data_IF_211694730498
#
_entry.id   IF_211694730498
#
_cell.length_a   1.000
_cell.length_b   1.000
_cell.length_c   1.000
_cell.angle_alpha   90.00
_cell.angle_beta   90.00
_cell.angle_gamma   90.00
#
_symmetry.space_group_name_H-M   'P 1'
#
loop_
_entity.id
_entity.type
_entity.pdbx_description
1 polymer ?
#
# COMPACT_ATOMS: atom_id res chain seq x y z
N UNK A 1 -14.46 18.93 -7.43
CA UNK A 1 -14.06 17.40 -7.31
C UNK A 1 -13.68 17.21 -8.64
N UNK A 2 -12.33 16.87 -7.93
CA UNK A 2 -11.46 16.26 -9.05
C UNK A 2 -11.52 14.82 -9.70
N UNK A 3 -12.69 15.20 -10.74
CA UNK A 3 -12.94 13.74 -11.94
C UNK A 3 -11.79 13.03 -12.33
N UNK A 4 -11.43 11.84 -11.79
CA UNK A 4 -10.82 11.14 -12.75
C UNK A 4 -9.11 11.27 -11.98
N UNK A 5 -8.45 11.45 -11.26
CA UNK A 5 -6.96 11.12 -9.97
C UNK A 5 -6.65 9.97 -9.55
N UNK A 6 -7.99 8.97 -9.14
CA UNK A 6 -8.05 8.48 -8.40
C UNK A 6 -8.82 6.83 -9.33
N UNK A 7 -8.64 5.80 -8.74
CA UNK A 7 -9.68 4.68 -9.62
C UNK A 7 -11.35 4.91 -9.15
N UNK A 8 -11.95 4.64 -10.08
CA UNK A 8 -13.35 4.41 -9.80
C UNK A 8 -13.96 3.77 -9.08
N UNK A 9 -14.99 3.37 -8.35
CA UNK A 9 -15.59 2.11 -7.24
C UNK A 9 -16.14 1.00 -8.17
N UNK A 10 -16.83 2.08 -9.23
CA UNK A 10 -17.35 1.27 -9.98
C UNK A 10 -16.65 1.01 -11.41
N UNK A 11 -16.02 0.79 -11.51
CA UNK A 11 -14.71 -0.08 -11.99
C UNK A 11 -13.82 -0.73 -11.31
N UNK A 12 -13.76 -1.08 -10.37
CA UNK A 12 -13.32 -1.75 -9.32
C UNK A 12 -13.82 -3.17 -9.81
N UNK A 13 -12.67 -4.32 -10.00
CA UNK A 13 -13.54 -5.62 -9.89
C UNK A 13 -13.22 -6.14 -8.30
N UNK A 14 -14.72 -6.80 -7.96
CA UNK A 14 -14.56 -7.58 -6.37
C UNK A 14 -14.96 -8.45 -6.33
N UNK A 15 -15.01 -9.40 -5.70
CA UNK A 15 -16.02 -10.55 -5.38
C UNK A 15 -16.15 -10.94 -4.03
N UNK A 16 -16.82 -12.48 -3.71
CA UNK A 16 -16.85 -12.80 -2.07
C UNK A 16 -15.85 -13.08 -1.88
N UNK A 17 -14.80 -12.92 -2.80
CA UNK A 17 -13.21 -13.82 -2.38
C UNK A 17 -12.31 -13.16 -2.28
N UNK A 18 -12.51 -11.34 -2.74
CA UNK A 18 -11.87 -10.35 -2.72
C UNK A 18 -12.77 -9.30 -2.08
N UNK A 19 -11.33 -8.62 -1.38
CA UNK A 19 -11.90 -7.14 -0.47
C UNK A 19 -12.53 -5.98 -1.37
N UNK A 20 -13.34 -6.36 -1.00
CA UNK A 20 -14.37 -4.35 -1.63
C UNK A 20 -13.52 -3.15 -0.92
N UNK A 21 -13.20 -2.29 -2.01
CA UNK A 21 -12.67 -1.12 -1.57
C UNK A 21 -13.60 -0.73 -0.21
N UNK A 22 -13.25 -0.30 1.08
CA UNK A 22 -14.05 0.24 2.00
C UNK A 22 -13.46 1.83 3.07
N UNK A 23 -14.12 2.04 3.92
CA UNK A 23 -13.23 3.24 3.86
C UNK A 23 -11.71 3.39 4.67
N UNK A 24 -11.14 2.05 4.78
CA UNK A 24 -9.43 2.33 4.92
C UNK A 24 -9.03 2.40 3.28
N UNK A 25 -9.58 1.47 2.39
CA UNK A 25 -8.94 1.72 1.22
C UNK A 25 -9.22 3.52 0.87
N UNK A 26 -10.50 3.78 0.98
CA UNK A 26 -10.58 5.58 0.27
C UNK A 26 -9.42 6.32 1.50
N UNK A 27 -9.31 5.78 2.31
CA UNK A 27 -8.42 7.03 3.53
C UNK A 27 -7.12 7.26 2.90
N UNK A 28 -6.42 5.67 2.51
CA UNK A 28 -5.62 5.30 2.08
C UNK A 28 -5.46 6.06 0.39
N UNK A 29 -5.54 6.15 -0.32
CA UNK A 29 -5.91 6.56 -1.78
C UNK A 29 -6.01 8.20 -1.62
N UNK A 30 -6.99 8.74 -0.53
CA UNK A 30 -6.90 9.93 -0.40
C UNK A 30 -5.86 10.45 0.37
N UNK A 31 -4.73 9.69 1.36
CA UNK A 31 -3.62 9.95 1.98
C UNK A 31 -2.56 10.08 0.73
N UNK A 32 -2.39 8.92 -0.27
CA UNK A 32 -1.32 8.65 -1.63
C UNK A 32 -1.89 10.26 -2.65
N UNK A 33 -3.04 10.49 -2.48
CA UNK A 33 -3.70 11.62 -3.31
C UNK A 33 -2.97 13.17 -2.80
N UNK A 34 -2.74 13.19 -2.02
CA UNK A 34 -1.86 14.09 -0.96
C UNK A 34 -0.68 14.44 -1.06
N UNK A 35 -0.12 13.15 -0.84
CA UNK A 35 1.83 12.35 -0.77
C UNK A 35 1.90 13.22 -1.91
N UNK A 36 1.08 13.01 -3.24
CA UNK A 36 1.47 12.72 -4.88
C UNK A 36 1.85 14.46 -4.71
N UNK A 37 0.93 15.17 -4.30
CA UNK A 37 1.23 16.95 -4.52
C UNK A 37 2.49 17.00 -4.09
N UNK A 38 3.77 16.27 -3.39
CA UNK A 38 4.15 16.45 -2.64
C UNK A 38 5.80 16.18 -3.55
N UNK A 39 5.67 15.37 -5.00
CA UNK A 39 6.45 14.96 -5.93
C UNK A 39 6.58 15.72 -6.81
N UNK A 40 6.57 17.59 -6.72
CA UNK A 40 6.95 18.38 -7.69
C UNK A 40 8.71 17.91 -8.05
N UNK A 41 9.73 17.69 -7.46
CA UNK A 41 11.24 17.50 -7.78
C UNK A 41 11.08 16.42 -7.77
N UNK A 42 11.03 14.97 -7.97
CA UNK A 42 10.55 14.05 -8.40
C UNK A 42 9.32 12.69 -8.10
N UNK A 43 9.27 12.25 -9.03
CA UNK A 43 7.99 11.31 -9.09
C UNK A 43 9.02 10.46 -9.03
N UNK A 44 7.93 9.11 -8.13
CA UNK A 44 8.71 7.50 -7.53
C UNK A 44 8.46 6.80 -8.89
N UNK A 45 10.05 6.14 -9.25
CA UNK A 45 10.47 5.34 -10.60
C UNK A 45 9.76 3.95 -10.47
N UNK A 46 10.07 3.42 -9.06
CA UNK A 46 9.40 2.33 -8.76
C UNK A 46 8.47 2.40 -7.50
N UNK A 47 7.36 1.70 -7.87
CA UNK A 47 6.21 1.33 -6.66
C UNK A 47 6.00 0.08 -6.05
N UNK A 48 5.63 0.07 -5.23
CA UNK A 48 4.91 -1.47 -4.68
C UNK A 48 4.03 -1.80 -3.92
N UNK A 49 2.82 -2.15 -3.98
CA UNK A 49 1.46 -2.38 -3.35
C UNK A 49 1.49 -3.77 -2.74
N UNK A 50 1.79 -4.06 -1.32
CA UNK A 50 1.78 -5.30 -0.65
C UNK A 50 0.19 -5.75 -0.24
N UNK A 51 -0.34 -6.69 -0.55
CA UNK A 51 -1.65 -7.16 -0.70
C UNK A 51 -2.79 -6.26 -1.17
N UNK A 52 -2.61 -6.11 -3.13
CA UNK A 52 -3.27 -5.57 -3.71
C UNK A 52 -4.95 -6.18 -3.26
N UNK A 53 -5.38 -6.69 -3.03
CA UNK A 53 -7.12 -7.70 -3.01
C UNK A 53 -7.45 -6.77 -4.11
N UNK A 54 -9.00 -6.29 -4.57
CA UNK A 54 -9.50 -5.50 -5.65
C UNK A 54 -8.26 -4.35 -6.99
N UNK A 55 -7.23 -4.09 -6.69
CA UNK A 55 -6.28 -3.56 -6.97
C UNK A 55 -6.68 -1.91 -7.28
N UNK A 56 -7.27 -1.35 -5.84
CA UNK A 56 -8.19 0.11 -5.62
C UNK A 56 -6.65 1.01 -5.75
N UNK A 57 -6.32 0.74 -5.09
CA UNK A 57 -4.87 1.76 -4.38
C UNK A 57 -4.09 1.35 -5.29
N UNK A 58 -3.25 0.78 -6.06
CA UNK A 58 -2.55 0.78 -7.42
C UNK A 58 -2.74 1.10 -8.32
N UNK A 59 -3.90 0.64 -8.82
CA UNK A 59 -4.77 1.45 -9.63
C UNK A 59 -4.95 3.13 -9.46
N UNK A 60 -5.33 3.47 -8.67
CA UNK A 60 -5.39 5.02 -8.02
C UNK A 60 -3.90 5.40 -8.15
N UNK A 61 -3.14 4.92 -7.75
CA UNK A 61 -1.43 5.50 -8.08
C UNK A 61 -1.28 5.70 -9.83
N UNK A 62 -1.38 4.44 -10.37
CA UNK A 62 -1.37 4.59 -11.73
C UNK A 62 -2.14 5.60 -12.44
N UNK A 63 -3.02 6.16 -12.04
CA UNK A 63 -4.35 7.39 -12.76
C UNK A 63 -3.34 8.38 -11.89
N UNK A 64 -2.90 8.53 -10.91
CA UNK A 64 -2.04 9.97 -10.17
C UNK A 64 -0.87 10.33 -10.91
N UNK A 65 -0.16 9.10 -11.26
CA UNK A 65 0.62 9.13 -12.17
C UNK A 65 0.63 9.86 -13.63
N UNK A 66 -0.26 8.98 -14.62
CA UNK A 66 -0.73 9.14 -15.48
C UNK A 66 -0.93 10.80 -15.88
N UNK A 67 -1.90 11.23 -14.85
CA UNK A 67 -2.10 12.56 -14.73
C UNK A 67 -1.35 14.18 -14.63
N UNK A 68 0.05 13.31 -14.15
CA UNK A 68 1.19 14.44 -13.65
C UNK A 68 1.37 15.64 -15.09
N UNK A 69 1.01 16.40 -14.85
CA UNK A 69 1.22 17.17 -15.88
C UNK A 69 2.79 17.53 -15.93
N UNK A 70 3.58 17.21 -16.51
CA UNK A 70 5.29 17.41 -16.13
C UNK A 70 6.25 16.29 -16.34
N UNK A 71 5.24 15.06 -16.32
CA UNK A 71 6.10 13.83 -16.01
C UNK A 71 6.84 13.71 -17.56
N UNK A 72 7.59 13.52 -17.70
CA UNK A 72 8.14 13.12 -19.50
C UNK A 72 7.22 12.12 -20.04
N UNK A 73 6.74 12.53 -20.98
CA UNK A 73 6.46 11.32 -22.58
C UNK A 73 6.73 10.86 -22.18
N UNK A 74 6.00 9.42 -22.26
CA UNK A 74 5.78 8.02 -21.79
C UNK A 74 6.87 7.86 -20.42
N UNK A 75 6.04 7.76 -19.16
CA UNK A 75 6.42 7.61 -17.76
C UNK A 75 7.34 6.51 -17.48
N UNK A 76 8.56 6.41 -16.94
CA UNK A 76 9.53 5.26 -16.48
C UNK A 76 9.27 5.20 -15.11
N UNK A 77 7.86 4.72 -15.24
CA UNK A 77 7.01 4.25 -13.73
C UNK A 77 6.69 2.42 -13.66
N UNK A 78 7.71 2.02 -12.92
CA UNK A 78 7.25 1.08 -13.06
C UNK A 78 6.65 0.70 -11.59
N UNK A 79 5.26 -0.19 -11.53
CA UNK A 79 4.42 -0.71 -10.61
C UNK A 79 4.63 -2.49 -10.18
N UNK A 80 4.82 -2.43 -8.84
CA UNK A 80 4.53 -3.71 -8.78
C UNK A 80 3.26 -3.87 -8.02
N UNK A 81 2.21 -5.11 -8.02
CA UNK A 81 1.23 -5.15 -6.86
C UNK A 81 1.57 -7.08 -6.44
N UNK A 82 1.93 -7.13 -5.15
CA UNK A 82 1.46 -8.60 -4.49
C UNK A 82 0.35 -8.80 -4.31
N UNK A 83 0.10 -10.05 -4.74
CA UNK A 83 -1.22 -10.28 -3.30
C UNK A 83 -1.11 -12.26 -3.28
N UNK A 84 -1.09 -12.41 -2.08
CA UNK A 84 -1.11 -13.96 -1.86
C UNK A 84 -2.31 -14.78 -2.39
N UNK A 85 -3.43 -14.01 -2.73
CA UNK A 85 -4.63 -14.46 -3.03
C UNK A 85 -5.08 -14.73 -4.88
N UNK A 86 -4.68 -15.78 -5.46
CA UNK A 86 -4.76 -15.91 -6.90
C UNK A 86 -6.26 -14.71 -7.72
N UNK A 87 -7.11 -15.17 -6.68
CA UNK A 87 -8.81 -14.18 -7.23
C UNK A 87 -8.14 -12.70 -7.01
N UNK A 88 -7.30 -11.83 -5.99
CA UNK A 88 -7.25 -10.37 -5.86
C UNK A 88 -6.60 -9.93 -6.94
N UNK A 89 -5.28 -11.21 -7.36
CA UNK A 89 -4.64 -10.86 -8.22
C UNK A 89 -5.03 -10.31 -9.68
N UNK A 90 -6.24 -11.18 -9.95
CA UNK A 90 -7.16 -11.00 -11.10
C UNK A 90 -7.61 -10.13 -11.10
N UNK A 91 -8.59 -9.99 -10.14
CA UNK A 91 -9.84 -8.41 -9.83
C UNK A 91 -8.70 -7.51 -9.89
N UNK A 92 -7.10 -7.43 -9.26
CA UNK A 92 -6.58 -6.10 -9.75
C UNK A 92 -5.83 -6.16 -10.81
N UNK A 93 -5.91 -6.80 -11.85
CA UNK A 93 -5.70 -6.86 -12.90
C UNK A 93 -7.16 -6.64 -13.91
N UNK A 94 -8.24 -7.27 -13.90
CA UNK A 94 -9.48 -6.56 -14.28
C UNK A 94 -9.79 -4.92 -13.70
N UNK A 95 -9.46 -4.88 -12.64
CA UNK A 95 -9.38 -3.12 -12.19
C UNK A 95 -8.39 -2.40 -13.03
N UNK A 96 -7.22 -2.45 -13.21
CA UNK A 96 -6.01 -1.99 -13.98
C UNK A 96 -6.41 -1.90 -15.44
N UNK A 97 -7.18 -2.76 -16.27
CA UNK A 97 -7.51 -2.87 -17.42
C UNK A 97 -8.82 -2.16 -17.51
N UNK A 98 -10.09 -2.02 -16.93
CA UNK A 98 -10.96 -1.06 -16.88
C UNK A 98 -10.59 0.46 -16.35
N UNK A 99 -9.48 0.38 -16.36
CA UNK A 99 -9.18 1.94 -16.11
C UNK A 99 -7.95 2.39 -17.05
N UNK A 100 -7.49 1.39 -18.18
CA UNK A 100 -7.22 1.82 -19.11
C UNK A 100 -5.02 1.76 -18.67
N UNK A 101 -5.14 1.66 -17.09
CA UNK A 101 -3.75 1.44 -16.93
C UNK A 101 -3.01 0.41 -16.76
N UNK A 102 -3.02 -0.70 -17.11
CA UNK A 102 -2.41 -2.37 -16.63
C UNK A 102 -0.93 -2.21 -17.22
N UNK A 103 -0.68 -1.52 -18.58
CA UNK A 103 0.73 -1.86 -19.29
C UNK A 103 1.91 -1.43 -18.06
N UNK A 104 1.66 -0.88 -16.77
CA UNK A 104 3.08 -0.25 -15.80
C UNK A 104 2.83 -1.10 -14.71
N UNK A 105 2.23 -2.39 -15.06
CA UNK A 105 1.91 -2.69 -13.40
C UNK A 105 1.95 -4.30 -13.48
N UNK A 106 3.55 -4.85 -12.75
CA UNK A 106 3.51 -5.96 -12.87
C UNK A 106 2.77 -7.00 -11.93
N UNK A 107 1.95 -7.80 -11.77
CA UNK A 107 1.55 -8.37 -10.41
C UNK A 107 2.28 -9.57 -9.94
N UNK A 108 1.60 -10.08 -9.12
CA UNK A 108 3.05 -11.13 -8.36
C UNK A 108 1.91 -12.07 -7.41
N UNK A 109 1.55 -13.28 -7.77
CA UNK A 109 0.95 -13.94 -6.27
C UNK A 109 2.49 -14.74 -5.33
N UNK A 110 2.26 -13.65 -4.04
CA UNK A 110 3.14 -14.49 -3.50
C UNK A 110 3.22 -13.75 -1.87
N UNK A 111 4.17 -13.79 -1.39
CA UNK A 111 3.57 -14.11 0.17
C UNK A 111 4.62 -12.61 0.84
N UNK A 112 4.06 -11.14 0.96
CA UNK A 112 4.76 -10.35 1.06
C UNK A 112 5.63 -9.39 -0.15
N UNK A 113 6.83 -10.12 0.22
CA UNK A 113 7.48 -9.28 -0.49
C UNK A 113 9.12 -10.48 -1.33
N UNK A 114 7.88 -11.75 -0.62
CA UNK A 114 9.20 -13.27 -0.92
C UNK A 114 9.54 -13.04 -2.67
N UNK A 115 8.53 -12.66 -3.27
CA UNK A 115 8.43 -12.72 -4.78
C UNK A 115 9.04 -11.58 -5.72
N UNK A 116 9.72 -10.49 -4.96
CA UNK A 116 10.26 -9.49 -5.34
C UNK A 116 11.57 -9.04 -4.62
N UNK A 117 11.80 -9.57 -3.44
CA UNK A 117 13.49 -9.55 -2.98
C UNK A 117 14.21 -10.90 -3.62
N UNK A 118 15.65 -11.06 -3.59
CA UNK A 118 16.32 -9.33 -3.46
C UNK A 118 16.39 -8.70 -4.72
N UNK A 119 15.55 -8.65 -6.09
CA UNK A 119 16.05 -8.37 -7.07
C UNK A 119 15.60 -6.39 -7.19
N UNK A 120 14.84 -6.31 -6.12
CA UNK A 120 13.73 -4.62 -5.80
C UNK A 120 14.79 -4.68 -4.42
N UNK A 121 15.69 -4.93 -3.77
CA UNK A 121 16.72 -4.48 -2.63
C UNK A 121 16.76 -2.90 -2.93
N UNK A 122 16.44 -2.12 -2.19
CA UNK A 122 17.07 -0.64 -1.79
C UNK A 122 16.68 0.20 -2.87
N UNK A 123 15.24 -0.39 -4.09
CA UNK A 123 15.05 -0.24 -5.10
C UNK A 123 13.28 0.76 -5.00
N UNK A 124 12.83 -0.05 -3.84
CA UNK A 124 11.58 0.55 -4.25
C UNK A 124 11.01 2.22 -3.52
N UNK A 125 10.70 3.16 -4.76
CA UNK A 125 10.64 4.56 -3.89
C UNK A 125 9.25 4.87 -3.29
N UNK A 126 8.16 3.99 -3.35
CA UNK A 126 7.19 4.14 -2.81
C UNK A 126 6.46 2.80 -2.57
N UNK A 127 6.49 2.41 -0.82
CA UNK A 127 6.00 0.63 -0.45
C UNK A 127 4.03 1.37 -0.43
N UNK A 128 3.18 0.99 -0.55
CA UNK A 128 2.02 0.83 -0.12
C UNK A 128 1.43 -0.50 0.81
N UNK A 129 0.98 -0.53 1.64
CA UNK A 129 0.21 -1.58 2.31
C UNK A 129 -0.90 -1.13 3.39
N UNK A 130 -2.17 -1.76 2.88
CA UNK A 130 -3.22 -1.56 3.06
C UNK A 130 -3.35 -3.62 4.33
N UNK A 131 -2.61 -4.00 5.18
CA UNK A 131 -2.68 -5.19 5.74
C UNK A 131 -4.06 -5.52 6.27
N UNK A 132 -3.75 -7.15 6.45
CA UNK A 132 -5.16 -7.37 7.71
C UNK A 132 -4.73 -6.60 8.56
N UNK A 133 -5.52 -5.59 9.27
CA UNK A 133 -5.28 -5.20 10.56
C UNK A 133 -6.06 -5.35 11.99
N UNK A 134 -6.84 -6.19 11.35
CA UNK A 134 -8.19 -6.16 12.83
C UNK A 134 -7.44 -6.89 14.04
N UNK A 135 -7.84 -6.85 15.00
CA UNK A 135 -7.63 -7.73 16.30
C UNK A 135 -7.99 -8.75 16.09
N UNK A 136 -7.84 -10.40 15.85
CA UNK A 136 -8.74 -11.77 15.86
C UNK A 136 -7.52 -12.46 16.63
N UNK A 137 -8.61 -13.45 17.01
CA UNK A 137 -7.89 -14.55 17.89
C UNK A 137 -6.93 -15.36 16.67
N UNK A 138 -6.55 -15.97 17.43
CA UNK A 138 -5.28 -17.04 16.30
C UNK A 138 -5.98 -17.92 16.01
N UNK A 139 -7.05 -18.82 16.24
CA UNK A 139 -7.69 -19.76 15.85
C UNK A 139 -9.00 -19.29 14.77
N UNK A 140 -8.99 -18.29 14.62
CA UNK A 140 -9.91 -17.62 13.33
C UNK A 140 -9.17 -17.02 12.24
N UNK A 141 -7.79 -16.60 12.21
CA UNK A 141 -7.03 -16.12 11.40
C UNK A 141 -6.46 -17.96 10.79
N UNK A 142 -6.38 -18.59 11.11
CA UNK A 142 -5.97 -20.10 10.48
C UNK A 142 -7.15 -20.62 9.94
N UNK A 143 -8.16 -20.20 9.93
CA UNK A 143 -9.57 -20.53 9.16
C UNK A 143 -9.83 -20.15 7.72
N UNK A 144 -8.75 -19.51 7.18
CA UNK A 144 -8.52 -18.78 5.79
C UNK A 144 -9.73 -18.21 4.87
N UNK A 145 -9.71 -18.24 4.24
CA UNK A 145 -10.67 -17.29 3.07
C UNK A 145 -10.51 -15.92 3.52
N UNK A 146 -11.70 -15.49 2.62
CA UNK A 146 -11.65 -13.95 2.76
C UNK A 146 -11.53 -12.99 4.06
N UNK A 147 -11.79 -13.71 5.17
CA UNK A 147 -10.79 -13.18 6.43
C UNK A 147 -9.62 -12.92 6.68
N UNK A 148 -8.86 -13.43 5.52
CA UNK A 148 -7.69 -13.16 5.92
C UNK A 148 -7.26 -12.00 4.91
N UNK A 149 -8.15 -11.35 4.66
CA UNK A 149 -8.04 -9.90 4.18
C UNK A 149 -8.35 -8.76 5.09
N UNK A 150 -8.40 -9.13 6.53
CA UNK A 150 -8.56 -8.76 7.76
C UNK A 150 -8.25 -9.04 8.93
N UNK A 151 -8.09 -10.59 9.32
CA UNK A 151 -7.89 -10.72 10.20
C UNK A 151 -6.19 -10.44 10.53
N UNK A 152 -5.48 -9.90 11.52
CA UNK A 152 -4.35 -9.95 11.89
C UNK A 152 -3.76 -10.24 13.16
N UNK A 153 -4.51 -11.37 13.93
CA UNK A 153 -3.72 -11.58 14.66
C UNK A 153 -4.41 -11.02 16.29
N UNK A 154 -3.02 -11.44 17.01
CA UNK A 154 -2.64 -10.76 17.98
C UNK A 154 -2.20 -8.89 17.90
N UNK A 155 -3.21 -7.62 18.62
CA UNK A 155 -3.40 -6.16 18.16
C UNK A 155 -3.11 -6.47 16.71
N UNK A 156 -3.39 -6.92 15.77
CA UNK A 156 -3.94 -6.90 14.35
C UNK A 156 -2.40 -6.83 13.56
N UNK A 157 -1.27 -7.27 14.44
CA UNK A 157 -0.32 -7.10 13.50
C UNK A 157 0.65 -7.99 13.11
N UNK A 158 0.07 -9.49 12.93
CA UNK A 158 0.60 -10.52 12.99
C UNK A 158 0.99 -10.56 11.24
N UNK A 159 0.63 -9.39 10.47
CA UNK A 159 1.30 -9.46 9.09
C UNK A 159 2.00 -8.31 9.01
N UNK A 160 1.73 -7.30 9.37
CA UNK A 160 2.53 -6.17 10.17
C UNK A 160 3.85 -6.32 10.77
N UNK A 161 4.10 -6.75 11.34
CA UNK A 161 5.08 -7.08 12.73
C UNK A 161 6.12 -8.37 11.39
N UNK A 162 5.43 -9.08 10.27
CA UNK A 162 6.49 -9.85 9.54
C UNK A 162 7.00 -9.08 8.01
N UNK A 163 5.89 -7.56 7.95
CA UNK A 163 6.83 -7.25 6.90
C UNK A 163 7.85 -5.93 7.38
N UNK A 164 7.61 -5.34 8.67
CA UNK A 164 8.37 -4.40 8.98
C UNK A 164 9.92 -4.72 9.27
N UNK A 165 10.64 -5.84 9.32
CA UNK A 165 11.75 -6.31 9.06
C UNK A 165 12.30 -6.00 7.47
N UNK A 166 11.40 -6.15 6.13
CA UNK A 166 11.83 -6.63 5.22
C UNK A 166 11.56 -4.97 4.54
N UNK A 167 10.77 -4.04 5.21
CA UNK A 167 10.93 -2.26 4.39
C UNK A 167 12.38 -1.74 4.34
N UNK A 168 13.57 -1.71 5.63
CA UNK A 168 14.19 -1.23 5.15
C UNK A 168 15.11 -2.03 4.05
N UNK A 169 15.11 -3.20 3.73
CA UNK A 169 15.62 -3.55 2.52
C UNK A 169 14.77 -3.52 1.12
N UNK A 170 13.69 -3.05 1.20
CA UNK A 170 12.66 -2.53 0.05
C UNK A 170 12.78 -1.07 -0.59
N UNK A 171 13.05 -0.29 0.56
CA UNK A 171 12.96 1.04 0.44
C UNK A 171 14.32 1.73 -0.16
N UNK A 172 13.93 2.24 -1.06
CA UNK A 172 15.16 3.36 -1.60
C UNK A 172 16.01 4.54 -0.35
N UNK A 173 16.71 5.00 -1.35
CA UNK A 173 17.48 5.63 -0.12
C UNK A 173 16.30 6.99 -0.34
N UNK A 174 15.60 7.27 -1.01
CA UNK A 174 14.16 8.13 -0.76
C UNK A 174 12.94 7.46 -0.68
N UNK A 175 12.80 6.50 -0.40
CA UNK A 175 12.01 6.02 0.03
C UNK A 175 10.60 5.79 1.00
N UNK A 176 9.46 6.20 0.79
CA UNK A 176 8.52 6.46 1.17
C UNK A 176 7.69 5.38 1.80
N UNK A 177 7.07 5.42 2.66
CA UNK A 177 5.68 4.21 2.60
C UNK A 177 4.73 4.56 3.23
N UNK A 178 3.02 4.29 2.53
CA UNK A 178 2.48 4.33 3.62
C UNK A 178 1.25 2.95 3.90
N UNK A 179 0.88 3.11 5.18
CA UNK A 179 0.47 1.75 5.79
C UNK A 179 -1.04 2.48 6.72
N UNK A 180 -1.80 1.82 6.13
CA UNK A 180 -3.02 1.63 6.98
C UNK A 180 -3.04 0.83 8.67
N UNK A 181 -3.34 1.74 9.36
CA UNK A 181 -3.42 1.27 10.91
C UNK A 181 -4.78 1.68 11.56
N UNK A 182 -5.04 0.84 12.92
CA UNK A 182 -6.00 1.38 13.77
C UNK A 182 -5.60 1.74 15.31
N UNK A 183 -5.80 2.11 16.09
CA UNK A 183 -5.27 2.07 17.61
C UNK A 183 -5.06 0.66 17.79
N UNK A 184 -5.54 0.21 18.15
CA UNK A 184 -4.98 -1.22 18.27
C UNK A 184 -3.75 -1.99 17.90
N UNK A 185 -3.17 -1.61 16.59
CA UNK A 185 -1.82 -2.04 15.91
C UNK A 185 -0.82 -1.30 16.94
N UNK A 186 -1.25 -0.55 17.52
CA UNK A 186 -0.12 0.72 18.23
C UNK A 186 0.71 1.21 17.24
N UNK A 187 0.36 2.33 16.29
CA UNK A 187 1.34 2.88 15.76
C UNK A 187 2.26 3.79 16.07
N UNK A 188 2.46 4.10 17.40
CA UNK A 188 3.28 4.81 18.14
C UNK A 188 5.00 3.98 18.31
N UNK A 189 4.52 2.48 18.44
CA UNK A 189 5.36 1.50 18.97
C UNK A 189 5.77 0.93 17.47
N UNK A 190 5.21 0.88 16.42
CA UNK A 190 5.51 0.80 14.99
C UNK A 190 6.37 1.79 14.44
N UNK A 191 6.09 3.15 14.61
CA UNK A 191 6.99 4.34 14.78
C UNK A 191 8.50 4.23 15.68
N UNK A 192 8.27 3.51 16.60
CA UNK A 192 9.62 3.59 17.30
C UNK A 192 10.28 2.45 16.83
N UNK A 193 10.10 1.20 16.38
CA UNK A 193 10.43 0.13 15.26
C UNK A 193 11.36 0.72 14.02
N UNK A 194 10.43 1.15 13.26
CA UNK A 194 11.37 1.97 12.04
C UNK A 194 12.04 3.02 12.76
N UNK A 195 12.15 3.74 13.27
CA UNK A 195 13.10 4.61 14.19
C UNK A 195 14.63 3.81 14.33
N UNK A 196 14.86 2.74 14.87
CA UNK A 196 15.54 1.64 15.48
C UNK A 196 16.11 1.29 13.83
N UNK A 197 15.60 1.78 12.80
CA UNK A 197 16.23 1.46 11.33
C UNK A 197 16.56 2.31 10.32
N UNK A 198 16.10 3.87 11.11
CA UNK A 198 16.75 4.81 10.32
C UNK A 198 15.57 5.79 9.71
N UNK A 199 14.18 5.37 9.52
CA UNK A 199 13.40 5.74 9.24
C UNK A 199 12.45 7.29 10.28
N UNK A 200 11.87 7.78 9.91
CA UNK A 200 10.95 8.78 10.52
C UNK A 200 9.19 8.04 10.37
N UNK A 201 8.76 8.43 11.04
CA UNK A 201 7.00 7.75 11.22
C UNK A 201 6.49 9.03 11.78
N UNK A 202 5.22 9.22 11.08
CA UNK A 202 3.99 10.51 11.35
C UNK A 202 3.18 9.44 10.91
N UNK A 203 1.70 9.78 11.51
CA UNK A 203 0.21 9.66 11.06
C UNK A 203 0.00 10.95 10.42
N UNK A 204 -0.40 11.00 8.76
CA UNK A 204 -0.50 11.63 8.22
C UNK A 204 -2.40 11.84 7.94
N UNK A 205 -3.08 11.22 7.75
CA UNK A 205 -4.28 11.19 7.90
C UNK A 205 -5.36 9.91 8.95
N UNK A 206 -6.40 10.65 9.31
CA UNK A 206 -6.98 9.57 10.37
C UNK A 206 -8.53 9.70 9.69
N UNK A 207 -9.48 8.61 10.12
CA UNK A 207 -11.03 8.91 9.62
C UNK A 207 -11.69 8.02 10.55
N UNK A 208 -13.06 8.50 11.30
CA UNK A 208 -13.45 7.91 11.92
C UNK A 208 -14.52 7.18 11.06
N UNK A 209 -14.61 6.04 11.15
CA UNK A 209 -15.45 5.20 10.12
C UNK A 209 -16.14 3.81 11.08
N UNK A 210 -17.44 3.81 11.08
CA UNK A 210 -18.22 3.14 11.59
C UNK A 210 -18.08 2.61 13.19
N UNK A 211 -16.89 1.45 13.14
CA UNK A 211 -16.56 1.08 14.14
C UNK A 211 -14.97 0.94 14.29
N UNK A 212 -14.87 1.80 13.46
CA UNK A 212 -13.02 1.86 13.38
C UNK A 212 -12.43 2.91 13.53
N UNK A 213 -11.43 3.34 14.38
CA UNK A 213 -10.75 4.95 13.86
C UNK A 213 -9.31 4.60 12.97
N UNK A 214 -9.28 4.99 11.59
CA UNK A 214 -8.34 4.24 10.75
C UNK A 214 -7.62 5.52 10.90
N UNK A 215 -6.37 5.20 10.77
CA UNK A 215 -5.02 6.16 10.65
C UNK A 215 -4.05 5.45 9.25
N UNK A 216 -3.83 6.42 8.58
CA UNK A 216 -2.17 6.37 7.82
C UNK A 216 -0.94 6.73 8.91
N UNK A 217 -0.01 5.66 8.38
CA UNK A 217 1.09 5.62 9.21
C UNK A 217 1.97 6.26 7.79
N UNK A 218 2.93 7.21 7.83
CA UNK A 218 3.89 7.76 6.67
C UNK A 218 4.98 7.47 7.30
N UNK A 219 5.93 6.44 6.73
CA UNK A 219 7.43 6.27 7.05
C UNK A 219 8.43 6.66 5.80
N UNK A 220 9.43 7.66 6.10
CA UNK A 220 10.55 8.09 5.50
C UNK A 220 11.60 7.74 5.65
N UNK A 221 13.08 7.55 4.65
CA UNK A 221 14.20 7.42 5.36
C UNK A 221 14.31 8.43 5.87
N UNK A 222 15.46 8.56 6.95
CA UNK A 222 15.82 10.03 7.16
C UNK A 222 17.16 10.37 6.60
N UNK A 223 17.02 11.32 6.18
CA UNK A 223 18.16 12.14 5.17
C UNK A 223 19.54 11.93 6.13
N UNK A 224 20.61 11.16 5.60
CA UNK A 224 21.83 11.50 5.86
C UNK A 224 22.14 12.94 6.51
N UNK A 225 22.37 13.31 7.79
CA UNK A 225 22.90 14.52 8.05
C UNK A 225 24.17 15.01 6.83
N UNK A 226 23.86 15.96 6.34
CA UNK A 226 24.64 16.94 5.29
C UNK A 226 26.40 17.06 6.50
N UNK A 227 26.93 16.63 5.44
CA UNK A 227 28.18 16.09 5.82
C UNK A 227 29.28 17.51 5.50
#
# INVERSE_FOLDING_TARGET
>A
MSKGKIASIKLTCYNKDVYEPSDDSFLLADALLELSTSWRKGWPRIALEIGSGSGYIITSLALILQNSAGAPTRSTHQLFATDLNPAAAAATLETLQAHGVANSTDLLITDLASGILPRLAGAVDLLLFNPPYVPTPEEEVERGGIAAAWAGGWKGRRVIDRLMPLIPQLLSESGEMLMVTVPDNDPQELIQIMNRHGFTGMIVAERAADEEFLQILHFQRRSAPSS
#
